data_IF_490654483706
#
_entry.id   IF_490654483706
#
_cell.length_a   1.000
_cell.length_b   1.000
_cell.length_c   1.000
_cell.angle_alpha   90.00
_cell.angle_beta   90.00
_cell.angle_gamma   90.00
#
_symmetry.space_group_name_H-M   'P 1'
#
loop_
_entity.id
_entity.type
_entity.pdbx_description
1 polymer ?
#
# COMPACT_ATOMS: atom_id res chain seq x y z
N UNK A 1 8.18 6.56 -11.61
CA UNK A 1 6.77 6.93 -10.74
C UNK A 1 7.49 6.99 -9.66
N UNK A 2 6.28 8.01 -8.75
CA UNK A 2 6.47 7.87 -7.50
C UNK A 2 6.15 6.74 -6.48
N UNK A 3 7.46 6.15 -5.37
CA UNK A 3 6.83 4.89 -4.22
C UNK A 3 5.96 4.57 -3.81
N UNK A 4 5.06 5.90 -3.51
CA UNK A 4 3.41 6.19 -3.50
C UNK A 4 2.73 5.77 -4.78
N UNK A 5 2.75 5.95 -5.84
CA UNK A 5 1.79 5.53 -6.56
C UNK A 5 2.25 3.84 -7.14
N UNK A 6 2.89 3.58 -6.56
CA UNK A 6 4.04 2.05 -7.11
C UNK A 6 3.11 1.08 -5.88
N UNK A 7 3.09 1.66 -4.69
CA UNK A 7 2.19 1.28 -3.60
C UNK A 7 0.71 0.76 -3.97
N UNK A 8 0.21 2.17 -4.30
CA UNK A 8 -1.07 2.58 -4.94
C UNK A 8 -1.60 0.99 -5.60
N UNK A 9 -1.18 1.09 -6.74
CA UNK A 9 -1.41 0.23 -7.96
C UNK A 9 -1.15 -1.27 -7.59
N UNK A 10 0.12 -1.39 -6.36
CA UNK A 10 0.19 -2.93 -6.16
C UNK A 10 -0.98 -3.39 -5.02
N UNK A 11 -1.56 -2.06 -4.54
CA UNK A 11 -2.90 -2.74 -3.45
C UNK A 11 -4.05 -2.93 -4.70
N UNK A 12 -3.80 -2.61 -5.34
CA UNK A 12 -5.47 -2.57 -6.67
C UNK A 12 -5.37 -3.67 -7.34
N UNK A 13 -4.12 -4.35 -7.32
CA UNK A 13 -3.61 -5.34 -8.18
C UNK A 13 -3.83 -6.75 -6.65
N UNK A 14 -3.99 -6.40 -5.73
CA UNK A 14 -4.25 -7.84 -4.65
C UNK A 14 -5.25 -8.38 -4.78
N UNK A 15 -5.46 -9.87 -4.59
CA UNK A 15 -6.58 -10.08 -4.80
C UNK A 15 -7.67 -10.20 -2.76
N UNK A 16 -8.62 -9.61 -3.13
CA UNK A 16 -9.76 -9.04 -2.25
C UNK A 16 -9.94 -10.23 -1.19
N UNK A 17 -9.69 -10.06 0.31
CA UNK A 17 -9.73 -10.61 1.60
C UNK A 17 -7.94 -10.92 1.92
N UNK A 18 -6.84 -10.35 0.47
CA UNK A 18 -5.75 -10.51 1.06
C UNK A 18 -4.99 -9.71 2.27
N UNK A 19 -4.88 -9.92 3.22
CA UNK A 19 -3.97 -9.05 4.36
C UNK A 19 -2.75 -8.38 4.02
N UNK A 20 -2.70 -6.70 4.07
CA UNK A 20 -1.82 -6.22 4.14
C UNK A 20 -1.37 -5.42 5.35
N UNK A 21 -0.23 -5.14 5.76
CA UNK A 21 0.09 -4.74 6.88
C UNK A 21 1.35 -3.31 6.17
N UNK A 22 1.79 -2.26 6.87
CA UNK A 22 2.55 -0.92 6.74
C UNK A 22 3.67 -1.73 6.52
N UNK A 23 4.38 -3.05 7.63
CA UNK A 23 5.71 -2.94 7.61
C UNK A 23 5.67 -4.54 6.47
N UNK A 24 4.72 -4.88 5.96
CA UNK A 24 4.81 -6.11 4.75
C UNK A 24 4.85 -5.16 2.86
N UNK A 25 4.35 -3.94 3.20
CA UNK A 25 4.69 -3.35 2.02
C UNK A 25 5.74 -2.60 1.74
N UNK A 26 6.42 -2.41 3.35
CA UNK A 26 7.47 -0.91 2.75
C UNK A 26 8.47 -2.33 2.54
N UNK A 27 8.93 -3.38 3.57
CA UNK A 27 9.49 -4.12 2.83
C UNK A 27 9.89 -4.73 1.53
N UNK A 28 8.40 -5.10 1.31
CA UNK A 28 8.65 -5.62 -0.51
C UNK A 28 8.88 -4.09 -1.54
N UNK A 29 8.50 -3.17 -1.13
CA UNK A 29 8.92 -1.84 -2.36
C UNK A 29 9.94 -1.17 -1.60
N UNK A 30 10.20 -1.88 -0.52
CA UNK A 30 11.88 -0.86 -0.14
C UNK A 30 11.73 0.59 0.05
N UNK A 31 10.49 0.59 0.84
CA UNK A 31 10.42 2.30 1.14
C UNK A 31 10.08 2.16 2.61
N UNK A 32 10.38 3.50 3.37
CA UNK A 32 10.06 3.98 4.13
C UNK A 32 8.43 3.26 5.10
N UNK A 33 8.27 3.06 6.21
CA UNK A 33 7.36 2.93 6.79
C UNK A 33 5.98 3.88 6.52
N UNK A 34 6.80 5.19 6.97
CA UNK A 34 5.94 6.39 6.82
C UNK A 34 5.52 6.66 5.15
N UNK A 35 5.81 6.13 4.18
CA UNK A 35 5.51 6.14 2.79
C UNK A 35 4.33 5.19 2.66
N UNK A 36 4.83 3.90 3.04
CA UNK A 36 3.72 3.04 2.84
C UNK A 36 2.11 3.13 3.84
N UNK A 37 2.93 3.70 4.69
CA UNK A 37 1.24 4.01 5.88
C UNK A 37 0.75 5.11 5.19
N UNK A 38 1.00 5.66 4.59
CA UNK A 38 0.32 7.05 3.88
C UNK A 38 -0.60 7.03 2.52
N UNK A 39 0.58 5.90 1.90
CA UNK A 39 -0.14 5.16 0.44
C UNK A 39 -1.50 4.12 1.34
N UNK A 40 -1.18 3.31 2.09
CA UNK A 40 -2.33 2.98 2.35
C UNK A 40 -3.72 2.83 3.17
N UNK A 41 -3.58 4.49 3.86
CA UNK A 41 -4.06 4.99 4.28
C UNK A 41 -5.45 5.95 3.31
N UNK A 42 -4.29 6.09 2.21
CA UNK A 42 -4.97 7.02 0.70
C UNK A 42 -5.27 5.51 0.15
N UNK A 43 -5.21 4.62 0.19
CA UNK A 43 -5.80 3.26 -0.46
C UNK A 43 -7.45 3.13 0.73
N UNK A 44 -7.42 3.17 1.55
CA UNK A 44 -8.52 3.03 2.73
C UNK A 44 -9.38 4.24 2.28
N UNK A 45 -8.87 5.60 2.01
CA UNK A 45 -10.07 6.52 2.04
C UNK A 45 -10.32 6.64 0.45
N UNK A 46 -10.01 6.05 -0.37
CA UNK A 46 -10.29 5.51 -2.02
C UNK A 46 -10.94 4.11 -2.16
N UNK A 47 -11.60 3.92 -0.58
CA UNK A 47 -12.19 2.31 -0.54
C UNK A 47 -11.69 1.03 -1.17
N UNK A 48 -9.89 0.94 -1.49
CA UNK A 48 -9.20 0.11 -2.38
C UNK A 48 -8.89 -1.32 -1.31
N UNK A 49 -8.66 -0.38 0.49
CA UNK A 49 -8.43 -1.27 1.42
C UNK A 49 -9.71 -1.15 2.72
N UNK A 50 -9.52 -1.84 3.81
CA UNK A 50 -10.71 -1.42 4.55
C UNK A 50 -9.63 -2.04 6.31
#
# INVERSE_FOLDING_TARGET
>A
MSKHQEILSYLEELPVGKRVSVRSISNHLGVSDGTAYRAIKEAENRGIVE
#
